data_IF_235562907915
#
_entry.id   IF_235562907915
#
_cell.length_a   1.000
_cell.length_b   1.000
_cell.length_c   1.000
_cell.angle_alpha   90.00
_cell.angle_beta   90.00
_cell.angle_gamma   90.00
#
_symmetry.space_group_name_H-M   'P 1'
#
loop_
_entity.id
_entity.type
_entity.pdbx_description
1 polymer ?
#
# COMPACT_ATOMS: atom_id res chain seq x y z
N UNK A 1 -19.20 -12.94 -15.63
CA UNK A 1 -19.31 -11.53 -15.16
C UNK A 1 -17.86 -11.61 -14.40
N UNK A 2 -17.15 -10.82 -14.78
CA UNK A 2 -15.50 -10.31 -14.22
C UNK A 2 -15.59 -9.28 -13.31
N UNK A 3 -15.73 -9.72 -11.97
CA UNK A 3 -15.51 -8.84 -10.81
C UNK A 3 -14.92 -8.05 -10.75
N UNK A 4 -14.94 -6.87 -10.19
CA UNK A 4 -13.48 -5.77 -9.87
C UNK A 4 -13.68 -5.90 -8.93
N UNK A 5 -12.19 -5.46 -8.16
CA UNK A 5 -11.93 -5.78 -6.65
C UNK A 5 -11.12 -4.81 -6.08
N UNK A 6 -11.60 -3.58 -5.53
CA UNK A 6 -11.14 -3.21 -4.02
C UNK A 6 -9.99 -3.81 -2.41
N UNK A 7 -8.74 -3.66 -2.66
CA UNK A 7 -8.25 -3.96 -1.07
C UNK A 7 -7.44 -2.74 -0.56
N UNK A 8 -8.30 -2.61 0.18
CA UNK A 8 -7.65 -1.47 1.06
C UNK A 8 -7.03 -1.65 2.77
N UNK A 9 -5.90 -1.07 2.81
CA UNK A 9 -5.34 -0.94 4.14
C UNK A 9 -5.02 0.44 4.88
N UNK A 10 -4.22 0.68 5.32
CA UNK A 10 -4.02 2.04 6.02
C UNK A 10 -3.23 2.71 4.75
N UNK A 11 -1.98 1.90 4.91
CA UNK A 11 -0.43 2.98 4.22
C UNK A 11 -0.54 2.59 2.69
N UNK A 12 -1.27 1.37 2.19
CA UNK A 12 -1.02 1.00 1.13
C UNK A 12 0.63 0.34 0.87
N UNK A 13 1.00 -0.25 1.98
CA UNK A 13 2.32 -0.74 1.57
C UNK A 13 2.56 -2.44 1.55
N UNK A 14 1.75 -3.03 3.36
CA UNK A 14 1.54 -4.12 3.52
C UNK A 14 0.50 -5.08 2.84
N UNK A 15 -0.70 -5.42 4.01
CA UNK A 15 -1.82 -6.10 3.84
C UNK A 15 -2.23 -5.72 2.26
N UNK A 16 -2.89 -4.45 1.81
CA UNK A 16 -3.37 -4.49 0.79
C UNK A 16 -2.39 -4.96 -0.62
N UNK A 17 -1.17 -4.64 -0.67
CA UNK A 17 -0.33 -4.74 -1.46
C UNK A 17 -0.10 -6.20 -2.20
N UNK A 18 0.19 -7.12 -0.70
CA UNK A 18 0.22 -8.56 -0.98
C UNK A 18 -0.88 -9.16 -1.48
N UNK A 19 -2.19 -8.96 -0.72
CA UNK A 19 -3.66 -8.93 -1.95
C UNK A 19 -3.67 -8.91 -3.18
N UNK A 20 -3.01 -7.52 -3.49
CA UNK A 20 -3.17 -6.87 -5.23
C UNK A 20 -2.02 -8.02 -6.01
N UNK A 21 -0.98 -8.29 -5.19
CA UNK A 21 -0.05 -9.11 -5.99
C UNK A 21 -0.48 -10.53 -6.25
N UNK A 22 -1.02 -10.92 -5.08
CA UNK A 22 -1.92 -12.33 -5.26
C UNK A 22 -3.11 -12.38 -6.19
N UNK A 23 -3.34 -11.55 -6.11
CA UNK A 23 -5.42 -11.53 -6.49
C UNK A 23 -5.03 -10.87 -8.41
N UNK A 24 -3.73 -10.47 -8.88
CA UNK A 24 -3.53 -10.06 -9.97
C UNK A 24 -2.85 -11.07 -10.85
N UNK A 25 -1.61 -11.55 -10.03
CA UNK A 25 -1.12 -13.17 -10.48
C UNK A 25 -2.41 -14.13 -10.54
N UNK A 26 -2.81 -14.17 -10.09
CA UNK A 26 -4.54 -15.40 -10.29
C UNK A 26 -5.59 -14.94 -11.11
N UNK A 27 -4.95 -13.45 -12.15
CA UNK A 27 -6.14 -12.87 -13.39
C UNK A 27 -6.85 -12.21 -12.87
N UNK A 28 -7.43 -11.49 -11.41
CA UNK A 28 -8.40 -10.84 -11.08
C UNK A 28 -8.57 -9.58 -11.85
N UNK A 29 -8.94 -8.75 -12.12
CA UNK A 29 -9.00 -6.80 -12.28
C UNK A 29 -9.35 -6.53 -10.65
N UNK A 30 -8.06 -6.16 -10.01
CA UNK A 30 -7.78 -5.88 -8.95
C UNK A 30 -7.25 -4.43 -8.58
N UNK A 31 -7.71 -3.30 -7.79
CA UNK A 31 -6.97 -2.26 -7.49
C UNK A 31 -6.78 -2.41 -5.66
N UNK A 32 -5.41 -1.35 -5.44
CA UNK A 32 -4.97 -1.32 -3.88
C UNK A 32 -5.24 0.15 -3.61
N UNK A 33 -5.73 0.31 -1.95
CA UNK A 33 -5.67 1.18 -1.27
C UNK A 33 -4.84 1.77 -0.41
N UNK A 34 -4.82 3.22 0.31
CA UNK A 34 -5.03 3.45 1.52
C UNK A 34 -5.91 4.55 2.03
N UNK A 35 -6.48 4.43 3.66
CA UNK A 35 -7.00 5.03 3.97
C UNK A 35 -6.71 6.20 4.44
N UNK A 36 -5.48 6.25 5.10
CA UNK A 36 -4.46 6.71 6.20
C UNK A 36 -4.49 8.17 5.26
N UNK A 37 -3.98 9.58 6.33
CA UNK A 37 -3.84 10.81 5.73
C UNK A 37 -2.48 10.54 5.39
N UNK A 38 -1.59 10.13 5.76
CA UNK A 38 -0.28 9.67 4.93
C UNK A 38 0.45 8.18 4.90
N UNK A 39 1.52 7.94 4.21
CA UNK A 39 1.73 6.55 4.55
C UNK A 39 2.99 6.46 5.37
N UNK A 40 2.78 5.37 6.52
CA UNK A 40 3.64 5.16 7.41
C UNK A 40 4.26 4.11 7.29
N UNK A 41 5.87 3.87 7.48
CA UNK A 41 6.41 2.68 7.58
C UNK A 41 7.40 2.68 8.68
N UNK A 42 7.48 1.72 9.48
CA UNK A 42 8.62 1.62 10.40
C UNK A 42 9.66 2.24 10.70
N UNK A 43 10.39 2.74 11.51
CA UNK A 43 11.72 3.55 11.31
C UNK A 43 12.88 2.18 12.47
N UNK A 44 13.65 3.40 13.10
CA UNK A 44 14.91 3.13 14.02
C UNK A 44 13.48 2.77 15.42
N UNK A 45 12.85 3.53 15.68
CA UNK A 45 12.29 3.03 16.75
C UNK A 45 10.92 3.36 16.70
N UNK A 46 9.82 3.21 17.52
CA UNK A 46 7.90 3.70 17.40
C UNK A 46 7.71 4.81 17.60
N UNK A 47 9.28 6.09 17.76
CA UNK A 47 8.81 7.35 17.68
C UNK A 47 9.43 8.41 16.37
N UNK A 48 9.69 7.26 15.70
CA UNK A 48 10.52 7.59 14.29
C UNK A 48 10.58 6.66 13.11
N UNK A 49 8.66 6.76 12.83
CA UNK A 49 8.21 6.24 11.51
C UNK A 49 8.66 7.19 9.90
N UNK A 50 8.60 6.49 9.34
CA UNK A 50 9.07 7.20 8.02
C UNK A 50 7.92 7.69 7.47
N UNK A 51 7.51 8.59 7.10
CA UNK A 51 6.50 9.32 6.91
C UNK A 51 6.62 9.71 5.60
N UNK A 52 5.78 9.39 4.16
CA UNK A 52 5.46 9.63 2.98
C UNK A 52 3.68 10.44 2.74
N UNK A 53 4.09 11.15 1.74
CA UNK A 53 2.62 11.43 0.99
C UNK A 53 2.16 10.17 -0.09
N UNK A 54 0.80 9.67 0.04
CA UNK A 54 0.40 9.05 -1.13
C UNK A 54 0.99 9.88 -2.33
N UNK A 55 0.68 9.28 -3.42
CA UNK A 55 1.80 9.43 -4.74
C UNK A 55 3.10 9.10 -4.97
N UNK A 56 3.91 9.27 -3.61
CA UNK A 56 4.69 8.84 -3.59
C UNK A 56 5.39 8.02 -3.82
N UNK A 57 6.68 7.56 -5.51
CA UNK A 57 7.00 6.59 -5.90
C UNK A 57 7.71 5.31 -4.56
N UNK A 58 7.39 4.37 -4.84
CA UNK A 58 7.93 2.86 -4.07
C UNK A 58 9.38 2.86 -4.43
N UNK A 59 9.86 3.56 -5.31
CA UNK A 59 10.96 3.16 -6.17
C UNK A 59 12.01 4.99 -5.22
N UNK A 60 11.28 5.30 -5.11
CA UNK A 60 11.70 6.94 -4.70
C UNK A 60 11.99 6.65 -2.99
N UNK A 61 10.65 5.58 -2.39
CA UNK A 61 10.88 5.30 -0.48
C UNK A 61 12.18 4.63 -0.93
N UNK A 62 11.94 3.34 -1.69
CA UNK A 62 13.12 2.22 -1.72
C UNK A 62 14.64 3.00 -1.35
N UNK A 63 14.90 3.42 -2.55
CA UNK A 63 16.10 4.29 -2.43
C UNK A 63 16.22 5.77 -1.30
N UNK A 64 15.15 6.58 -0.65
CA UNK A 64 15.44 7.09 0.74
C UNK A 64 15.99 6.14 1.74
N UNK A 65 14.92 4.98 2.09
CA UNK A 65 15.32 3.91 3.35
C UNK A 65 16.63 3.45 2.96
N UNK A 66 16.89 2.87 1.72
CA UNK A 66 18.16 2.41 1.19
C UNK A 66 19.26 2.81 1.63
N UNK A 67 19.19 4.77 1.69
CA UNK A 67 20.24 5.23 2.18
C UNK A 67 20.68 6.03 3.46
N UNK A 68 19.13 6.02 4.11
CA UNK A 68 19.65 6.18 5.47
C UNK A 68 20.02 4.63 6.15
N UNK A 69 19.53 3.93 5.84
CA UNK A 69 19.87 2.64 7.17
C UNK A 69 19.62 1.35 6.17
N UNK A 70 20.52 1.23 5.49
CA UNK A 70 20.48 -0.39 4.24
C UNK A 70 20.16 -1.72 5.25
N UNK A 71 20.65 -1.93 6.34
CA UNK A 71 20.79 -3.29 6.97
C UNK A 71 19.60 -2.99 7.81
N UNK A 72 19.40 -1.87 8.82
CA UNK A 72 17.64 -2.21 8.98
C UNK A 72 16.92 -2.36 8.11
N UNK A 73 16.49 -1.98 7.40
CA UNK A 73 15.30 -1.77 6.16
C UNK A 73 15.86 -2.66 5.72
N UNK A 74 16.93 -4.08 5.49
CA UNK A 74 17.06 -5.12 5.24
C UNK A 74 15.94 -6.09 6.19
N UNK A 75 17.10 -6.04 7.11
CA UNK A 75 16.52 -6.94 7.96
C UNK A 75 15.13 -7.02 8.64
N UNK A 76 14.51 -5.73 8.59
CA UNK A 76 12.85 -5.72 8.76
C UNK A 76 11.98 -5.50 7.88
N UNK A 77 12.63 -6.30 6.68
CA UNK A 77 12.06 -6.67 5.52
C UNK A 77 10.87 -5.61 4.55
N UNK A 78 11.20 -4.02 4.77
CA UNK A 78 11.19 -3.29 3.95
C UNK A 78 11.60 -2.82 2.88
N UNK A 79 12.89 -3.20 2.64
CA UNK A 79 13.22 -3.04 0.97
C UNK A 79 12.59 -4.20 0.49
N UNK A 80 12.59 -5.37 0.67
CA UNK A 80 11.80 -6.31 0.02
C UNK A 80 10.52 -5.99 -0.44
N UNK A 81 9.94 -5.49 0.84
CA UNK A 81 8.28 -4.71 0.55
C UNK A 81 8.49 -3.86 -0.57
N UNK A 82 9.05 -2.97 -0.39
CA UNK A 82 8.87 -1.41 -1.44
C UNK A 82 9.13 -1.93 -2.45
N UNK A 83 10.34 -3.25 -2.21
CA UNK A 83 10.59 -3.89 -4.26
C UNK A 83 9.92 -4.15 -4.57
N UNK A 84 9.04 -5.44 -4.03
CA UNK A 84 7.00 -6.29 -4.18
C UNK A 84 6.39 -4.62 -5.18
N UNK A 85 6.04 -3.80 -4.57
CA UNK A 85 5.32 -2.88 -4.22
C UNK A 85 5.28 -2.15 -5.59
N UNK A 86 6.75 -1.60 -6.17
CA UNK A 86 7.06 -1.26 -7.23
C UNK A 86 7.20 -1.85 -8.19
N UNK A 87 6.79 -2.85 -8.07
CA UNK A 87 6.48 -4.31 -9.63
C UNK A 87 5.08 -4.34 -10.15
N UNK A 88 4.49 -4.15 -8.76
CA UNK A 88 2.60 -4.06 -8.31
C UNK A 88 2.35 -2.98 -8.95
N UNK A 89 2.53 -1.69 -8.95
CA UNK A 89 2.39 -0.26 -9.08
C UNK A 89 3.35 0.67 -8.65
N UNK A 90 3.06 1.64 -9.29
CA UNK A 90 4.38 3.16 -9.09
C UNK A 90 3.76 4.13 -8.00
N UNK A 91 3.07 3.89 -7.00
CA UNK A 91 3.01 4.55 -6.01
C UNK A 91 1.66 4.07 -5.62
N UNK A 92 1.62 4.44 -3.58
CA UNK A 92 0.97 4.03 -3.32
C UNK A 92 -0.52 5.20 -3.14
N UNK A 93 -2.18 4.89 -3.29
CA UNK A 93 -3.12 5.82 -3.69
C UNK A 93 -4.10 5.80 -2.31
N UNK A 94 -4.45 6.80 -2.49
CA UNK A 94 -5.42 7.07 -1.86
C UNK A 94 -6.87 6.69 -1.53
N UNK A 95 -7.45 6.06 -0.99
CA UNK A 95 -8.61 5.10 -1.21
C UNK A 95 -10.04 6.61 -1.24
N UNK A 96 -9.96 7.64 -0.76
CA UNK A 96 -11.07 8.68 -1.03
C UNK A 96 -10.59 9.75 -2.36
N UNK A 97 -9.17 9.14 -2.74
CA UNK A 97 -9.49 9.89 -4.11
C UNK A 97 -8.95 8.37 -5.29
N UNK A 98 -9.94 7.41 -4.97
CA UNK A 98 -10.06 6.49 -6.30
C UNK A 98 -11.04 6.85 -6.91
N UNK A 99 -12.15 7.93 -6.97
CA UNK A 99 -13.16 7.78 -8.10
C UNK A 99 -12.98 8.02 -9.61
N UNK A 100 -11.69 8.27 -9.44
CA UNK A 100 -11.19 8.18 -10.85
C UNK A 100 -10.85 6.90 -11.54
N UNK A 101 -10.63 5.95 -10.94
CA UNK A 101 -10.73 5.02 -11.17
C UNK A 101 -11.58 3.76 -10.95
N UNK A 102 -12.80 4.71 -10.77
CA UNK A 102 -14.01 3.88 -11.30
C UNK A 102 -14.83 3.16 -10.00
N UNK A 103 -15.58 1.91 -10.45
CA UNK A 103 -16.47 1.67 -9.18
C UNK A 103 -15.77 -0.33 -8.95
N UNK A 104 -16.10 -0.79 -7.86
CA UNK A 104 -15.72 -1.79 -7.68
C UNK A 104 -16.59 -2.49 -6.81
N UNK A 105 -16.75 -3.87 -7.35
CA UNK A 105 -18.00 -5.10 -7.27
C UNK A 105 -17.49 -5.48 -5.51
N UNK A 106 -16.78 -5.67 -5.68
CA UNK A 106 -16.05 -6.32 -3.77
C UNK A 106 -15.39 -5.40 -3.11
N UNK A 107 -15.45 -5.20 -2.31
CA UNK A 107 -13.95 -4.26 -1.65
C UNK A 107 -13.87 -4.60 -0.22
N UNK A 108 -12.57 -5.51 -0.28
CA UNK A 108 -11.80 -5.85 1.32
C UNK A 108 -11.09 -4.97 1.67
N UNK A 109 -11.49 -4.76 3.14
CA UNK A 109 -11.03 -4.14 3.97
C UNK A 109 -9.94 -4.97 5.09
N UNK A 110 -8.85 -4.11 5.56
CA UNK A 110 -7.81 -5.73 6.02
C UNK A 110 -8.14 -4.99 8.07
N UNK A 111 -8.98 -4.27 8.13
CA UNK A 111 -8.85 -4.00 9.50
C UNK A 111 -10.20 -3.36 9.64
N UNK A 112 -11.09 -3.20 10.93
CA UNK A 112 -12.25 -2.95 11.00
C UNK A 112 -12.37 -0.93 10.82
N UNK A 113 -11.26 -0.15 11.35
CA UNK A 113 -10.83 0.99 11.34
C UNK A 113 -10.92 1.23 10.13
N UNK A 114 -9.98 0.59 8.98
CA UNK A 114 -10.25 0.69 7.81
C UNK A 114 -11.50 0.67 6.59
N UNK A 115 -12.41 -0.26 7.53
CA UNK A 115 -13.92 -0.60 6.91
C UNK A 115 -14.91 0.85 7.14
N UNK A 116 -14.36 1.20 8.07
CA UNK A 116 -15.30 2.45 8.96
C UNK A 116 -15.03 3.43 7.89
N UNK A 117 -13.42 3.75 7.45
CA UNK A 117 -13.61 4.90 6.72
C UNK A 117 -13.28 4.57 5.15
N UNK A 118 -13.24 3.32 4.99
CA UNK A 118 -14.05 2.92 3.44
C UNK A 118 -15.49 3.63 2.90
N UNK A 119 -16.44 3.36 4.05
CA UNK A 119 -17.79 3.30 3.94
C UNK A 119 -18.12 4.88 4.10
N UNK A 120 -17.36 5.81 4.79
CA UNK A 120 -17.36 7.15 5.34
C UNK A 120 -16.95 7.90 3.59
#
# INVERSE_FOLDING_TARGET
MNLRYGVVCSSNQNRSMEAHSLLKREGFDVCSYGTGAHVKLPGPSLREPNVYDFGTPYKHMFDDLRRKDPELYKRNGILPMLKRNSAVKTAPQRWQESAADGAFDVVFAFEEKVFDMVIE
#
